data_IF_449877671197
#
_entry.id   IF_449877671197
#
_cell.length_a   1.000
_cell.length_b   1.000
_cell.length_c   1.000
_cell.angle_alpha   90.00
_cell.angle_beta   90.00
_cell.angle_gamma   90.00
#
_symmetry.space_group_name_H-M   'P 1'
#
loop_
_entity.id
_entity.type
_entity.pdbx_description
1 polymer ?
#
# COMPACT_ATOMS: atom_id res chain seq x y z
N UNK A 1 27.43 -2.69 -10.48
CA UNK A 1 26.47 -1.79 -10.08
C UNK A 1 25.73 -2.76 -9.90
N UNK A 2 25.06 -2.87 -8.30
CA UNK A 2 24.53 -3.71 -8.13
C UNK A 2 23.17 -3.86 -9.00
N UNK A 3 22.83 -4.67 -9.35
CA UNK A 3 21.52 -5.53 -9.44
C UNK A 3 20.65 -5.29 -8.96
N UNK A 4 19.66 -4.45 -9.31
CA UNK A 4 18.51 -4.05 -8.24
C UNK A 4 17.79 -5.33 -8.44
N UNK A 5 16.68 -5.77 -7.13
CA UNK A 5 16.32 -6.77 -6.91
C UNK A 5 14.62 -6.49 -7.75
N UNK A 6 14.23 -7.58 -8.67
CA UNK A 6 13.12 -7.16 -9.36
C UNK A 6 12.36 -6.96 -8.11
N UNK A 7 11.06 -6.11 -8.20
CA UNK A 7 10.10 -5.67 -7.48
C UNK A 7 8.73 -5.49 -8.07
N UNK A 8 8.42 -6.65 -8.84
CA UNK A 8 7.08 -6.40 -9.88
C UNK A 8 5.70 -5.89 -8.80
N UNK A 9 6.25 -6.35 -7.15
CA UNK A 9 4.98 -6.08 -6.17
C UNK A 9 4.59 -4.59 -6.58
N UNK A 10 6.06 -3.70 -6.57
CA UNK A 10 5.80 -1.92 -6.47
C UNK A 10 5.28 -1.24 -7.71
N UNK A 11 6.06 -2.08 -8.52
CA UNK A 11 6.01 -1.30 -9.72
C UNK A 11 4.98 -1.74 -11.01
N UNK A 12 4.16 -2.24 -10.45
CA UNK A 12 3.17 -2.96 -11.00
C UNK A 12 1.81 -2.14 -11.27
N UNK A 13 1.06 -2.25 -12.57
CA UNK A 13 0.18 -0.31 -12.49
C UNK A 13 -0.76 -0.72 -11.41
N UNK A 14 -1.41 -1.63 -11.00
CA UNK A 14 -2.14 -1.43 -9.91
C UNK A 14 -1.59 -0.71 -8.61
N UNK A 15 -0.31 -1.03 -7.86
CA UNK A 15 -0.30 -0.37 -6.76
C UNK A 15 0.06 1.46 -7.30
N UNK A 16 0.67 1.42 -8.76
CA UNK A 16 0.82 2.64 -9.05
C UNK A 16 -0.31 3.70 -9.47
N UNK A 17 -1.88 2.96 -10.09
CA UNK A 17 -2.56 3.29 -10.67
C UNK A 17 -3.34 4.04 -9.14
N UNK A 18 -3.19 3.10 -8.23
CA UNK A 18 -3.75 3.45 -6.69
C UNK A 18 -3.06 4.45 -5.62
N UNK A 19 -2.04 5.16 -6.17
CA UNK A 19 -0.89 6.52 -5.43
C UNK A 19 -1.84 7.33 -6.58
N UNK A 20 -1.79 7.15 -7.93
CA UNK A 20 -2.19 8.65 -9.14
C UNK A 20 -3.80 8.64 -8.45
N UNK A 21 -4.22 7.31 -8.35
CA UNK A 21 -6.19 7.84 -7.88
C UNK A 21 -5.96 8.36 -6.64
N UNK A 22 -5.15 8.36 -5.55
CA UNK A 22 -5.11 8.57 -4.24
C UNK A 22 -4.38 10.68 -4.50
N UNK A 23 -3.52 10.50 -5.12
CA UNK A 23 -3.26 11.77 -5.69
C UNK A 23 -4.19 12.69 -6.41
N UNK A 24 -5.13 12.18 -7.42
CA UNK A 24 -6.03 13.04 -7.79
C UNK A 24 -7.29 13.02 -6.98
N UNK A 25 -7.35 12.34 -6.20
CA UNK A 25 -8.64 12.16 -5.42
C UNK A 25 -8.52 13.70 -4.26
N UNK A 26 -6.90 13.68 -3.57
CA UNK A 26 -6.61 14.47 -2.45
C UNK A 26 -6.26 15.82 -3.27
N UNK A 27 -5.86 16.10 -4.38
CA UNK A 27 -5.64 17.54 -4.96
C UNK A 27 -6.54 17.98 -5.71
N UNK A 28 -7.80 16.95 -6.14
CA UNK A 28 -8.64 17.75 -7.57
C UNK A 28 -10.29 16.95 -6.95
N UNK A 29 -10.66 16.07 -6.20
CA UNK A 29 -11.67 15.50 -6.24
C UNK A 29 -11.99 16.36 -4.38
N UNK A 30 -10.93 16.41 -3.45
CA UNK A 30 -11.79 16.66 -2.15
C UNK A 30 -12.08 17.97 -2.03
N UNK A 31 -11.02 19.09 -2.76
CA UNK A 31 -11.37 20.71 -2.85
C UNK A 31 -12.61 20.52 -3.75
N UNK A 32 -13.32 19.96 -4.59
CA UNK A 32 -14.24 20.08 -5.72
C UNK A 32 -15.41 19.40 -5.38
N UNK A 33 -15.63 18.71 -4.19
CA UNK A 33 -16.46 18.04 -4.13
C UNK A 33 -17.12 18.03 -2.57
N UNK A 34 -15.71 18.35 -1.49
CA UNK A 34 -16.42 18.61 -0.26
C UNK A 34 -17.21 17.50 0.43
N UNK A 35 -16.95 16.36 -0.19
CA UNK A 35 -17.62 14.89 0.50
C UNK A 35 -17.04 13.87 1.03
N UNK A 36 -17.79 13.50 2.26
CA UNK A 36 -17.23 12.39 2.97
C UNK A 36 -16.77 10.77 2.45
N UNK A 37 -17.21 10.73 1.14
CA UNK A 37 -16.55 9.92 -0.08
C UNK A 37 -15.75 9.74 -0.66
N UNK A 38 -14.77 11.55 -0.63
CA UNK A 38 -13.62 11.55 -0.91
C UNK A 38 -13.04 10.74 0.15
N UNK A 39 -13.02 11.09 1.41
CA UNK A 39 -12.42 10.65 2.57
C UNK A 39 -12.25 9.17 2.35
N UNK A 40 -13.25 8.01 2.37
CA UNK A 40 -13.52 6.81 2.18
C UNK A 40 -12.83 5.86 1.25
N UNK A 41 -12.79 6.76 -0.11
CA UNK A 41 -11.96 6.61 -1.05
C UNK A 41 -10.48 6.21 -0.84
N UNK A 42 -9.51 7.45 -0.17
CA UNK A 42 -8.84 7.27 0.15
C UNK A 42 -8.30 6.30 1.36
N UNK A 43 -9.00 5.83 1.50
CA UNK A 43 -8.93 4.69 2.87
C UNK A 43 -8.83 3.40 2.43
N UNK A 44 -9.89 3.46 1.10
CA UNK A 44 -9.74 2.18 0.42
C UNK A 44 -8.33 1.78 -0.30
N UNK A 45 -7.89 3.44 -0.81
CA UNK A 45 -6.51 3.00 -1.67
C UNK A 45 -5.31 3.22 -0.88
N UNK A 46 -5.23 3.60 0.62
CA UNK A 46 -4.32 3.21 1.21
C UNK A 46 -4.48 1.80 1.94
N UNK A 47 -5.63 1.29 2.96
CA UNK A 47 -5.87 -0.45 3.15
C UNK A 47 -5.39 -0.76 1.58
N UNK A 48 -5.61 -0.85 0.46
CA UNK A 48 -4.97 -1.38 -0.48
C UNK A 48 -3.50 -1.38 -0.80
N UNK A 49 -3.03 -0.26 -0.67
CA UNK A 49 -1.70 -0.04 -1.49
C UNK A 49 -0.36 -0.08 -0.09
N UNK A 50 -0.86 0.00 0.90
CA UNK A 50 0.21 0.54 2.13
C UNK A 50 0.46 -0.88 2.35
N UNK A 51 -0.10 -2.15 2.42
CA UNK A 51 0.44 -3.06 3.11
C UNK A 51 1.60 -4.11 2.02
N UNK A 52 0.94 -3.74 0.66
CA UNK A 52 1.85 -4.11 -0.73
C UNK A 52 3.13 -3.06 -0.39
N UNK A 53 2.83 -2.10 0.01
CA UNK A 53 4.31 -1.15 -0.23
C UNK A 53 5.14 -1.66 0.78
N UNK A 54 4.69 -1.53 2.25
CA UNK A 54 6.04 -2.27 3.28
C UNK A 54 6.75 -3.78 2.59
N UNK A 55 5.47 -4.41 2.23
CA UNK A 55 6.46 -5.73 1.99
C UNK A 55 7.48 -5.97 0.92
N UNK A 56 7.67 -4.55 -0.06
CA UNK A 56 8.25 -4.01 -1.18
C UNK A 56 9.47 -3.39 -0.55
N UNK A 57 9.27 -2.59 0.53
CA UNK A 57 10.24 -2.53 1.67
C UNK A 57 11.27 -2.90 2.37
N UNK A 58 10.32 -4.08 2.69
CA UNK A 58 11.18 -4.80 3.36
C UNK A 58 11.33 -5.67 2.47
N UNK A 59 11.57 -6.27 1.53
CA UNK A 59 11.91 -6.71 0.07
C UNK A 59 13.37 -6.13 -0.16
N UNK A 60 13.66 -4.87 0.20
CA UNK A 60 14.91 -4.23 -0.34
C UNK A 60 16.07 -4.27 1.21
N UNK A 61 15.36 -4.26 2.43
CA UNK A 61 16.05 -4.15 3.68
C UNK A 61 16.22 -5.62 4.33
N UNK A 62 15.34 -6.60 3.95
CA UNK A 62 15.72 -7.99 4.73
C UNK A 62 15.56 -9.15 3.21
N UNK A 63 15.98 -10.26 3.45
CA UNK A 63 15.91 -11.95 2.94
C UNK A 63 14.73 -12.52 3.47
N UNK A 64 13.63 -11.73 3.95
CA UNK A 64 12.58 -12.82 4.14
C UNK A 64 11.55 -12.98 3.25
N UNK A 65 11.36 -14.62 3.52
CA UNK A 65 10.32 -14.68 2.54
C UNK A 65 9.05 -13.94 2.29
N UNK A 66 8.25 -13.92 1.23
CA UNK A 66 7.27 -13.19 0.85
C UNK A 66 6.50 -12.73 1.35
N UNK A 67 5.22 -13.99 1.98
CA UNK A 67 4.73 -14.37 2.49
C UNK A 67 4.84 -13.68 4.03
N UNK A 68 5.97 -13.40 4.90
CA UNK A 68 5.87 -12.99 6.39
C UNK A 68 5.91 -11.40 5.66
N UNK A 69 6.90 -11.16 4.55
CA UNK A 69 6.94 -9.43 4.62
C UNK A 69 5.16 -9.22 4.25
N UNK A 70 4.39 -9.70 3.91
CA UNK A 70 2.81 -8.98 3.25
C UNK A 70 2.05 -9.38 4.56
N UNK A 71 2.49 -10.24 4.90
CA UNK A 71 1.67 -10.24 6.48
C UNK A 71 2.28 -9.23 7.40
N UNK A 72 3.66 -8.93 8.04
CA UNK A 72 4.29 -8.21 8.54
C UNK A 72 3.61 -6.37 7.86
N UNK A 73 3.57 -5.78 6.19
CA UNK A 73 2.63 -5.33 5.60
C UNK A 73 1.31 -5.03 6.15
N UNK A 74 0.48 -6.37 6.44
CA UNK A 74 -1.04 -6.11 6.58
C UNK A 74 -0.77 -5.75 7.98
N UNK A 75 -0.29 -6.34 8.61
CA UNK A 75 -0.63 -6.12 10.24
C UNK A 75 0.05 -4.86 10.77
N UNK A 76 0.88 -3.99 10.50
CA UNK A 76 1.46 -3.01 10.18
C UNK A 76 0.33 -1.63 9.65
N UNK A 77 -0.21 -2.06 8.58
CA UNK A 77 -0.99 -1.51 7.96
C UNK A 77 -2.61 -1.12 8.88
N UNK A 78 -3.22 -2.52 9.20
CA UNK A 78 -4.35 -2.52 9.87
C UNK A 78 -3.81 -1.82 11.61
N UNK A 79 -2.73 -1.94 11.97
CA UNK A 79 -2.34 -1.28 13.36
C UNK A 79 -2.40 0.24 13.38
N UNK A 80 -1.89 0.75 12.35
CA UNK A 80 -1.44 2.08 12.23
C UNK A 80 -2.88 2.52 11.78
N UNK A 81 -3.34 2.11 10.60
CA UNK A 81 -4.87 2.67 10.15
C UNK A 81 -6.08 2.11 11.58
N UNK A 82 -6.21 1.63 11.74
CA UNK A 82 -7.21 1.46 12.88
C UNK A 82 -6.46 2.36 13.99
N UNK A 83 -5.16 2.78 14.32
CA UNK A 83 -5.08 3.29 15.98
C UNK A 83 -4.89 5.42 15.24
N UNK A 84 -5.14 5.52 13.73
CA UNK A 84 -5.27 6.85 13.56
C UNK A 84 -7.11 6.88 13.50
N UNK A 85 -7.65 5.82 13.08
CA UNK A 85 -9.32 6.31 12.64
C UNK A 85 -9.73 6.10 14.12
N UNK A 86 -9.24 5.48 15.07
CA UNK A 86 -9.92 5.45 16.67
C UNK A 86 -9.70 6.22 17.27
N UNK A 87 -8.43 7.04 17.37
CA UNK A 87 -8.09 8.18 17.81
C UNK A 87 -7.48 9.38 17.27
N UNK A 88 -7.88 10.58 17.79
CA UNK A 88 -7.96 11.61 17.17
C UNK A 88 -6.55 12.41 17.59
N UNK A 89 -6.36 12.38 18.82
CA UNK A 89 -4.72 12.88 19.32
C UNK A 89 -3.69 11.92 18.50
N UNK A 90 -3.99 10.33 18.41
CA UNK A 90 -3.02 9.76 16.84
C UNK A 90 -2.86 10.40 15.46
N UNK A 91 -3.79 10.71 15.00
CA UNK A 91 -3.96 11.24 13.98
C UNK A 91 -3.27 12.50 13.68
N UNK A 92 -3.53 13.52 14.71
CA UNK A 92 -3.01 14.45 15.10
C UNK A 92 -2.07 14.78 15.09
N UNK A 93 -1.03 14.09 15.91
CA UNK A 93 0.59 13.54 16.01
C UNK A 93 0.77 13.02 14.39
N UNK A 94 0.37 12.15 13.95
CA UNK A 94 1.07 11.57 12.96
C UNK A 94 0.88 12.45 11.74
N UNK A 95 0.10 13.58 11.17
CA UNK A 95 -0.33 15.25 10.85
C UNK A 95 1.11 15.73 11.63
N UNK A 96 1.54 16.03 12.65
CA UNK A 96 2.41 17.00 13.09
C UNK A 96 3.75 16.42 12.50
N UNK A 97 4.00 14.52 12.39
CA UNK A 97 4.98 13.96 11.86
C UNK A 97 5.27 14.08 10.64
N UNK A 98 4.52 14.29 9.56
CA UNK A 98 4.37 14.25 7.82
C UNK A 98 4.68 15.96 7.94
N UNK A 99 4.21 16.88 8.66
CA UNK A 99 4.77 18.18 8.10
C UNK A 99 5.68 18.58 7.75
N UNK A 100 6.97 18.18 8.32
CA UNK A 100 8.08 18.71 7.96
C UNK A 100 8.78 17.58 6.88
N UNK A 101 8.15 16.41 6.32
CA UNK A 101 8.15 15.48 4.85
C UNK A 101 7.61 16.17 3.87
N UNK A 102 6.46 16.92 4.32
CA UNK A 102 5.47 17.19 3.01
C UNK A 102 5.65 18.77 2.58
N UNK A 103 6.42 19.64 3.71
CA UNK A 103 6.87 20.92 3.62
C UNK A 103 7.31 21.43 1.94
N UNK A 104 8.29 20.26 2.23
CA UNK A 104 9.23 20.41 1.03
C UNK A 104 8.29 20.84 -1.02
N UNK A 105 7.62 19.81 -0.43
CA UNK A 105 6.36 19.35 -2.09
C UNK A 105 4.91 20.46 -1.26
N UNK A 106 5.53 21.32 -0.96
CA UNK A 106 4.34 22.12 -0.81
C UNK A 106 2.76 21.71 -0.14
N UNK A 107 3.10 20.43 0.43
CA UNK A 107 2.20 19.93 1.32
C UNK A 107 2.00 20.33 3.05
N UNK A 108 1.03 21.07 3.24
CA UNK A 108 1.06 21.74 4.39
C UNK A 108 -0.03 21.45 5.15
N UNK A 109 -1.16 21.11 4.70
CA UNK A 109 -2.45 21.00 4.80
C UNK A 109 -2.81 19.29 5.22
N UNK A 110 -2.36 18.47 5.92
CA UNK A 110 -2.45 17.38 6.01
C UNK A 110 -3.54 17.04 7.85
N UNK A 111 -4.41 16.66 7.13
CA UNK A 111 -5.72 16.71 8.20
C UNK A 111 -5.94 14.73 8.07
N UNK A 112 -6.30 14.12 9.05
CA UNK A 112 -7.13 13.05 9.10
C UNK A 112 -7.90 13.23 10.35
N UNK A 113 -9.11 12.99 9.97
CA UNK A 113 -10.12 12.57 10.78
C UNK A 113 -10.48 11.05 11.21
N UNK A 114 -10.34 11.03 12.70
CA UNK A 114 -11.12 9.59 13.20
C UNK A 114 -12.47 9.78 13.13
N UNK A 115 -12.49 8.58 12.05
CA UNK A 115 -13.78 8.29 12.24
C UNK A 115 -13.74 6.47 11.66
N UNK A 116 -14.36 6.10 12.69
CA UNK A 116 -14.41 4.76 13.23
C UNK A 116 -15.37 3.60 11.91
N UNK A 117 -16.12 4.90 11.44
CA UNK A 117 -16.78 3.89 10.30
C UNK A 117 -15.70 3.31 9.30
N UNK A 118 -14.67 3.81 8.96
CA UNK A 118 -13.46 3.98 7.99
C UNK A 118 -13.29 2.63 8.72
N UNK A 119 -13.13 1.93 9.59
CA UNK A 119 -12.55 0.29 10.08
C UNK A 119 -13.31 -0.29 8.98
N UNK A 120 -14.75 -0.06 7.78
CA UNK A 120 -15.18 -1.07 7.17
C UNK A 120 -13.95 -1.41 6.24
N UNK A 121 -13.22 -0.23 5.95
CA UNK A 121 -11.83 -0.67 4.65
C UNK A 121 -10.83 -1.43 5.22
N UNK A 122 -10.53 -1.97 6.39
CA UNK A 122 -9.95 -3.14 6.89
C UNK A 122 -10.00 -4.10 5.77
N UNK A 123 -11.42 -4.99 5.63
CA UNK A 123 -11.33 -5.97 4.76
C UNK A 123 -10.33 -5.40 3.59
N UNK A 124 -10.29 -4.71 3.02
CA UNK A 124 -9.36 -4.46 1.64
C UNK A 124 -7.75 -4.91 1.82
N UNK A 125 -7.73 -4.76 3.09
CA UNK A 125 -6.19 -5.23 3.68
C UNK A 125 -6.21 -6.27 3.43
N UNK A 126 -7.08 -7.58 3.59
CA UNK A 126 -7.20 -8.93 2.60
C UNK A 126 -7.09 -8.78 1.43
N UNK A 127 -8.06 -8.16 0.86
CA UNK A 127 -7.68 -8.30 -0.71
C UNK A 127 -6.27 -8.16 -1.26
N UNK A 128 -5.35 -7.48 -0.48
CA UNK A 128 -4.30 -6.66 -0.75
C UNK A 128 -3.22 -8.33 -0.53
N UNK A 129 -3.73 -8.55 0.51
CA UNK A 129 -3.18 -9.71 1.16
C UNK A 129 -3.10 -10.67 -0.41
N UNK A 130 -4.51 -11.05 -0.33
CA UNK A 130 -4.67 -12.07 -1.99
C UNK A 130 -4.36 -11.57 -3.02
N UNK A 131 -4.60 -10.36 -3.25
CA UNK A 131 -4.03 -10.16 -4.41
C UNK A 131 -2.58 -10.19 -4.68
N UNK A 132 -1.56 -9.84 -3.06
CA UNK A 132 -0.05 -10.51 -3.69
C UNK A 132 0.44 -11.64 -3.85
N UNK A 133 -0.56 -12.66 -3.28
CA UNK A 133 -0.56 -14.09 -3.06
C UNK A 133 -0.71 -14.62 -4.62
N UNK A 134 -1.92 -13.90 -5.26
CA UNK A 134 -2.32 -14.41 -6.19
C UNK A 134 -1.29 -14.12 -7.13
N UNK A 135 -0.76 -13.06 -7.12
CA UNK A 135 0.54 -13.00 -7.86
C UNK A 135 1.65 -13.31 -8.09
N UNK A 136 1.65 -14.57 -6.81
CA UNK A 136 2.76 -15.38 -6.65
C UNK A 136 2.72 -16.56 -7.50
N UNK A 137 1.25 -17.32 -7.76
CA UNK A 137 1.79 -18.13 -8.44
C UNK A 137 1.32 -18.04 -10.27
N UNK A 138 1.03 -16.60 -10.46
CA UNK A 138 1.02 -16.39 -11.83
C UNK A 138 3.02 -16.25 -11.99
N UNK A 139 3.68 -16.12 -11.07
CA UNK A 139 5.11 -15.41 -11.67
C UNK A 139 5.93 -17.56 -11.30
N UNK A 140 5.20 -17.88 -11.05
CA UNK A 140 5.84 -19.66 -11.06
C UNK A 140 6.72 -19.88 -12.81
N UNK A 141 8.16 -20.06 -12.87
CA UNK A 141 8.09 -19.75 -14.13
C UNK A 141 7.81 -21.24 -15.04
N UNK A 142 7.22 -21.00 -16.01
CA UNK A 142 7.34 -22.05 -16.85
C UNK A 142 8.49 -22.19 -17.36
N UNK A 143 9.68 -22.48 -16.59
CA UNK A 143 11.09 -22.98 -16.99
C UNK A 143 11.37 -24.18 -16.52
N UNK A 144 10.66 -25.01 -16.12
CA UNK A 144 10.43 -26.36 -15.69
C UNK A 144 10.62 -27.79 -17.07
N UNK A 145 9.79 -27.02 -18.29
CA UNK A 145 9.42 -28.02 -19.18
C UNK A 145 10.47 -28.27 -20.18
N UNK A 146 11.66 -28.10 -20.09
CA UNK A 146 12.66 -28.59 -21.10
C UNK A 146 12.77 -30.44 -20.77
N UNK A 147 12.10 -31.11 -21.69
CA UNK A 147 12.01 -32.36 -21.59
C UNK A 147 13.58 -33.16 -21.40
N UNK A 148 13.86 -34.05 -20.52
CA UNK A 148 15.22 -34.25 -21.54
C UNK A 148 15.07 -35.56 -22.02
N UNK A 149 15.44 -34.57 -23.22
CA UNK A 149 15.50 -35.24 -24.81
C UNK A 149 16.06 -34.56 -26.23
N UNK A 150 17.31 -33.55 -25.69
CA UNK A 150 17.70 -33.27 -26.77
C UNK A 150 19.14 -33.25 -26.51
N UNK A 151 19.98 -34.64 -26.38
CA UNK A 151 21.05 -35.02 -26.89
C UNK A 151 20.79 -35.56 -28.04
N UNK A 152 20.57 -35.46 -29.59
CA UNK A 152 21.21 -36.25 -30.49
C UNK A 152 21.53 -35.31 -32.01
#
# INVERSE_FOLDING_TARGET
MKALPRLPEFFAPLPLAAVVLMAVNDRWLKPAFHNTLTGKLSDVAICFFLPLYVSALLALATRWPRGVRLGVGAALTAVLFTALKVSQPLADLFCQWLRPLGAPFGLTGFRAVADPTDLLTLPFIAVAMLYGRATLLSQTPATSLTPPGALS
#
